data_IF_830282174332
#
_entry.id   IF_830282174332
#
_cell.length_a   1.000
_cell.length_b   1.000
_cell.length_c   1.000
_cell.angle_alpha   90.00
_cell.angle_beta   90.00
_cell.angle_gamma   90.00
#
_symmetry.space_group_name_H-M   'P 1'
#
loop_
_entity.id
_entity.type
_entity.pdbx_description
1 polymer ?
#
# COMPACT_ATOMS: atom_id res chain seq x y z
N UNK A 1 0.63 -13.34 7.39
CA UNK A 1 1.71 -12.74 6.75
C UNK A 1 2.66 -12.36 7.22
N UNK A 2 3.83 -12.90 6.58
CA UNK A 2 5.15 -13.12 7.21
C UNK A 2 6.24 -11.80 7.06
N UNK A 3 5.92 -11.46 6.36
CA UNK A 3 6.71 -9.87 5.68
C UNK A 3 5.85 -8.77 6.74
N UNK A 4 4.99 -9.12 7.39
CA UNK A 4 4.09 -7.92 8.41
C UNK A 4 5.29 -7.97 9.59
N UNK A 5 4.79 -6.55 10.34
CA UNK A 5 5.14 -6.71 11.83
C UNK A 5 4.06 -7.08 12.64
N UNK A 6 4.67 -7.88 13.78
CA UNK A 6 3.40 -7.75 14.64
C UNK A 6 1.73 -7.63 14.83
N UNK A 7 2.29 -5.94 15.00
CA UNK A 7 1.20 -4.91 14.92
C UNK A 7 0.35 -5.52 13.56
N UNK A 8 0.27 -5.36 12.55
CA UNK A 8 -0.27 -5.86 11.44
C UNK A 8 -0.62 -7.66 11.43
N UNK A 9 0.18 -8.11 11.82
CA UNK A 9 -0.09 -9.80 12.02
C UNK A 9 -1.47 -9.95 12.97
N UNK A 10 -1.45 -9.27 13.83
CA UNK A 10 -2.31 -9.44 14.87
C UNK A 10 -3.55 -8.39 14.75
N UNK A 11 -3.40 -7.40 13.85
CA UNK A 11 -4.58 -6.82 13.01
C UNK A 11 -5.13 -7.99 12.09
N UNK A 12 -4.69 -8.80 11.42
CA UNK A 12 -4.97 -9.64 9.81
C UNK A 12 -5.95 -10.79 10.89
N UNK A 13 -5.12 -11.08 11.86
CA UNK A 13 -5.85 -12.51 12.70
C UNK A 13 -7.11 -11.59 13.29
N UNK A 14 -6.97 -10.73 13.90
CA UNK A 14 -8.98 -9.72 14.51
C UNK A 14 -9.59 -9.84 13.32
N UNK A 15 -9.16 -8.94 12.52
CA UNK A 15 -9.93 -8.56 10.78
C UNK A 15 -10.58 -10.23 10.56
N UNK A 16 -9.77 -11.23 10.37
CA UNK A 16 -10.19 -12.85 10.04
C UNK A 16 -11.06 -13.07 10.52
N UNK A 17 -11.05 -13.14 12.29
CA UNK A 17 -11.77 -13.41 12.85
C UNK A 17 -13.19 -13.02 13.37
N UNK A 18 -13.20 -11.69 12.55
CA UNK A 18 -14.42 -10.86 12.59
C UNK A 18 -15.20 -11.38 11.27
N UNK A 19 -14.93 -12.06 10.69
CA UNK A 19 -15.38 -12.54 9.41
C UNK A 19 -15.37 -11.82 8.01
N UNK A 20 -13.92 -10.69 8.05
CA UNK A 20 -13.25 -9.88 7.07
C UNK A 20 -13.45 -10.73 5.47
N UNK A 21 -13.97 -10.61 4.35
CA UNK A 21 -13.66 -10.98 3.36
C UNK A 21 -13.88 -10.55 2.34
N UNK A 22 -12.61 -10.66 0.90
CA UNK A 22 -12.28 -9.54 -0.32
C UNK A 22 -13.85 -9.08 -0.68
N UNK A 23 -14.90 -9.84 -0.92
CA UNK A 23 -16.08 -9.35 -1.24
C UNK A 23 -16.26 -7.80 0.19
N UNK A 24 -16.13 -8.15 1.34
CA UNK A 24 -16.68 -7.18 2.87
C UNK A 24 -15.78 -6.14 2.20
N UNK A 25 -14.09 -6.00 1.51
CA UNK A 25 -13.26 -5.09 1.52
C UNK A 25 -13.91 -4.11 0.04
N UNK A 26 -14.33 -5.05 -0.87
CA UNK A 26 -15.09 -4.35 -2.09
C UNK A 26 -16.40 -3.11 -1.44
N UNK A 27 -17.38 -3.86 -0.70
CA UNK A 27 -18.00 -3.00 -0.54
C UNK A 27 -17.95 -2.00 0.71
N UNK A 28 -16.85 -2.26 1.40
CA UNK A 28 -16.45 -0.84 1.99
C UNK A 28 -15.88 0.08 1.27
N UNK A 29 -15.27 -0.08 0.09
CA UNK A 29 -14.64 0.58 -1.07
C UNK A 29 -16.02 1.57 -1.34
N UNK A 30 -17.17 0.87 -2.37
CA UNK A 30 -18.38 0.95 -2.55
C UNK A 30 -18.84 2.06 -1.39
N UNK A 31 -18.91 1.85 -0.83
CA UNK A 31 -19.79 2.71 0.74
C UNK A 31 -18.68 4.22 0.50
N UNK A 32 -17.65 3.94 0.68
CA UNK A 32 -16.24 4.93 0.80
C UNK A 32 -16.77 6.14 -0.15
N UNK A 33 -17.07 5.61 -1.25
CA UNK A 33 -17.37 6.17 -2.99
C UNK A 33 -18.17 6.62 -2.80
N UNK A 34 -19.46 6.65 -2.17
CA UNK A 34 -20.50 7.54 -2.02
C UNK A 34 -20.72 8.33 -1.29
N UNK A 35 -19.32 8.68 -0.48
CA UNK A 35 -19.07 9.94 0.01
C UNK A 35 -18.19 10.70 -0.46
N UNK A 36 -17.15 10.23 -0.50
CA UNK A 36 -15.70 10.72 -1.06
C UNK A 36 -15.09 9.78 -2.49
N UNK A 37 -14.31 10.76 -2.67
CA UNK A 37 -13.23 10.26 -4.01
C UNK A 37 -11.77 10.34 -4.27
N UNK A 38 -11.48 10.52 -2.87
CA UNK A 38 -10.52 9.91 -2.34
C UNK A 38 -9.60 8.77 -2.81
N UNK A 39 -8.46 8.88 -3.38
CA UNK A 39 -7.66 7.90 -4.06
C UNK A 39 -7.26 6.02 -3.01
N UNK A 40 -8.22 5.59 -3.87
CA UNK A 40 -7.90 4.28 -2.81
C UNK A 40 -7.27 2.85 -3.33
N UNK A 41 -5.81 2.50 -2.42
CA UNK A 41 -4.94 1.33 -2.94
C UNK A 41 -5.35 0.64 -2.15
N UNK A 42 -5.34 -0.65 -3.08
CA UNK A 42 -5.77 -1.97 -1.62
C UNK A 42 -4.27 -2.56 -1.57
N UNK A 43 -3.76 -3.17 -0.62
CA UNK A 43 -3.03 -3.21 0.38
C UNK A 43 -2.62 -4.64 0.58
N UNK A 44 -2.59 -5.60 0.02
CA UNK A 44 -2.38 -7.21 0.15
C UNK A 44 -1.69 -7.85 -0.37
N UNK A 45 -0.98 -9.20 0.13
CA UNK A 45 -0.54 -10.27 -0.06
C UNK A 45 -0.93 -11.10 -1.88
N UNK A 46 -0.50 -11.82 -2.03
CA UNK A 46 -0.94 -12.76 -3.77
C UNK A 46 -2.25 -13.74 -3.27
N UNK A 47 -1.78 -14.54 -2.51
CA UNK A 47 -3.10 -15.54 -2.12
C UNK A 47 -4.36 -14.91 -1.83
N UNK A 48 -4.97 -13.89 -1.27
CA UNK A 48 -6.06 -13.82 -1.43
C UNK A 48 -6.53 -13.08 -2.57
N UNK A 49 -6.15 -13.18 -3.39
CA UNK A 49 -6.32 -12.41 -5.07
C UNK A 49 -6.31 -13.30 -5.40
N UNK A 50 -5.56 -14.63 -5.50
CA UNK A 50 -5.51 -15.36 -6.27
C UNK A 50 -6.53 -16.70 -5.72
N UNK A 51 -7.03 -16.67 -4.85
CA UNK A 51 -7.61 -17.66 -4.34
C UNK A 51 -9.32 -16.97 -4.25
N UNK A 52 -9.52 -15.29 -5.14
CA UNK A 52 -10.81 -14.99 -5.05
C UNK A 52 -10.80 -15.03 -6.67
N UNK A 53 -10.01 -14.89 -7.25
CA UNK A 53 -9.47 -15.43 -9.08
C UNK A 53 -9.15 -14.23 -9.25
N UNK A 54 -8.05 -14.09 -10.09
CA UNK A 54 -7.24 -12.89 -9.98
C UNK A 54 -7.74 -11.78 -11.16
N UNK A 55 -8.37 -12.81 -12.59
CA UNK A 55 -9.36 -11.61 -13.31
C UNK A 55 -10.11 -10.78 -12.64
N UNK A 56 -11.25 -11.98 -11.71
CA UNK A 56 -12.62 -11.44 -11.33
C UNK A 56 -11.86 -10.03 -10.23
N UNK A 57 -10.69 -10.37 -9.47
CA UNK A 57 -10.45 -9.44 -8.33
C UNK A 57 -10.48 -8.32 -9.03
N UNK A 58 -9.87 -7.94 -10.12
CA UNK A 58 -9.49 -6.81 -11.06
C UNK A 58 -10.73 -6.02 -11.76
N UNK A 59 -11.39 -7.49 -12.08
CA UNK A 59 -12.70 -6.61 -12.29
C UNK A 59 -13.69 -5.96 -11.29
N UNK A 60 -13.70 -6.64 -10.14
CA UNK A 60 -14.35 -6.49 -9.19
C UNK A 60 -14.02 -5.28 -8.19
N UNK A 61 -12.87 -4.92 -8.33
CA UNK A 61 -12.07 -3.89 -7.44
C UNK A 61 -12.45 -2.64 -8.31
N UNK A 62 -11.94 -2.33 -10.06
CA UNK A 62 -12.56 -1.39 -10.57
C UNK A 62 -13.69 -1.13 -10.36
N UNK A 63 -14.51 -2.17 -10.63
CA UNK A 63 -16.23 -1.60 -10.29
C UNK A 63 -16.28 -1.25 -9.22
N UNK A 64 -16.15 -1.57 -7.76
CA UNK A 64 -15.99 -1.09 -6.44
C UNK A 64 -15.02 0.54 -6.57
N UNK A 65 -14.18 1.29 -7.26
CA UNK A 65 -13.91 2.05 -7.22
C UNK A 65 -12.55 2.63 -6.72
N UNK A 66 -11.65 1.17 -7.27
CA UNK A 66 -10.35 1.08 -6.63
C UNK A 66 -9.15 1.70 -7.32
N UNK A 67 -8.72 2.18 -7.07
CA UNK A 67 -7.14 3.32 -8.05
C UNK A 67 -6.19 2.23 -8.27
N UNK A 68 -5.83 1.61 -7.16
CA UNK A 68 -4.66 0.93 -7.18
C UNK A 68 -4.31 0.32 -6.37
N UNK A 69 -3.54 -1.47 -6.99
CA UNK A 69 -3.38 -2.46 -5.73
C UNK A 69 -1.66 -2.19 -5.67
N UNK A 70 -1.15 -2.63 -4.50
CA UNK A 70 -0.20 -2.94 -4.08
C UNK A 70 -0.14 -4.50 -3.69
N UNK A 71 0.94 -5.30 -4.19
CA UNK A 71 0.69 -6.88 -4.04
C UNK A 71 2.17 -6.68 -3.17
N UNK A 72 2.07 -7.67 -1.89
CA UNK A 72 3.81 -7.33 -1.39
C UNK A 72 4.17 -8.40 -2.13
N UNK A 73 4.13 -9.63 -2.08
CA UNK A 73 4.51 -10.91 -2.39
C UNK A 73 4.54 -11.26 -3.96
N UNK A 74 4.26 -10.04 -4.87
CA UNK A 74 4.26 -10.06 -6.62
C UNK A 74 5.43 -9.44 -6.76
N UNK A 75 6.42 -10.16 -7.41
CA UNK A 75 7.77 -9.57 -8.50
C UNK A 75 7.26 -9.33 -9.86
N UNK A 76 7.93 -7.92 -9.87
CA UNK A 76 7.24 -7.74 -11.57
C UNK A 76 7.24 -8.85 -12.68
N UNK A 77 8.43 -9.81 -12.72
CA UNK A 77 8.74 -11.24 -13.57
C UNK A 77 7.12 -12.25 -13.19
N UNK A 78 6.56 -11.83 -12.51
CA UNK A 78 5.67 -12.73 -12.03
C UNK A 78 4.47 -12.29 -11.97
N UNK A 79 4.33 -10.99 -12.91
CA UNK A 79 2.71 -10.83 -13.09
C UNK A 79 1.66 -11.20 -13.48
N UNK A 80 1.42 -12.48 -13.26
CA UNK A 80 0.68 -13.29 -13.34
C UNK A 80 -0.89 -12.66 -13.82
N UNK A 81 -0.98 -11.23 -13.06
CA UNK A 81 -2.74 -10.76 -13.42
C UNK A 81 -2.57 -9.92 -14.78
N UNK A 82 -1.58 -9.49 -15.16
CA UNK A 82 -1.43 -8.97 -16.69
C UNK A 82 -1.92 -10.01 -17.46
N UNK A 83 -0.85 -10.81 -17.24
CA UNK A 83 -0.53 -12.14 -18.33
C UNK A 83 -2.48 -12.88 -18.21
N UNK A 84 -2.69 -12.74 -17.36
CA UNK A 84 -4.54 -13.80 -17.25
C UNK A 84 -4.98 -12.65 -17.66
N UNK A 85 -5.10 -11.55 -17.62
CA UNK A 85 -6.06 -10.89 -18.21
C UNK A 85 -5.63 -10.86 -20.07
N UNK A 86 -4.49 -10.59 -20.78
CA UNK A 86 -4.20 -10.71 -21.42
C UNK A 86 -4.47 -12.17 -22.26
N UNK A 87 -4.49 -13.09 -21.95
CA UNK A 87 -4.38 -14.44 -21.97
C UNK A 87 -6.18 -14.78 -22.24
N UNK A 88 -6.56 -14.49 -21.61
CA UNK A 88 -8.62 -14.87 -22.05
C UNK A 88 -9.22 -13.67 -22.79
N UNK A 89 -8.44 -12.81 -23.07
CA UNK A 89 -9.26 -12.16 -24.14
C UNK A 89 -8.74 -12.70 -25.82
N UNK A 90 -9.24 -14.12 -26.11
CA UNK A 90 -9.43 -14.66 -27.43
C UNK A 90 -10.92 -14.31 -27.81
N UNK A 91 -12.07 -13.57 -27.60
CA UNK A 91 -12.58 -12.82 -27.99
C UNK A 91 -12.64 -11.58 -28.97
N UNK A 92 -11.08 -11.35 -28.83
CA UNK A 92 -10.87 -9.80 -29.91
C UNK A 92 -11.40 -8.66 -28.64
N UNK A 93 -12.07 -8.91 -27.79
CA UNK A 93 -12.34 -7.31 -27.05
C UNK A 93 -11.18 -6.66 -26.72
N UNK A 94 -10.94 -5.96 -27.16
CA UNK A 94 -9.46 -4.98 -26.93
C UNK A 94 -9.47 -4.82 -24.97
N UNK A 95 -8.67 -5.29 -24.02
CA UNK A 95 -8.77 -5.32 -22.80
C UNK A 95 -8.84 -3.53 -22.41
N UNK A 96 -9.91 -3.45 -21.90
CA UNK A 96 -9.98 -2.20 -21.64
C UNK A 96 -8.92 -1.72 -20.51
N UNK A 97 -8.19 -0.12 -20.99
CA UNK A 97 -7.39 0.46 -20.21
C UNK A 97 -7.78 -0.15 -18.92
N UNK A 98 -6.56 -0.53 -18.11
CA UNK A 98 -6.82 -0.58 -16.46
C UNK A 98 -6.50 0.38 -15.88
N UNK A 99 -7.80 0.96 -15.79
CA UNK A 99 -8.23 1.78 -14.52
C UNK A 99 -7.25 1.61 -12.94
N UNK A 100 -7.28 0.34 -12.74
CA UNK A 100 -6.31 0.07 -11.64
C UNK A 100 -4.86 -0.07 -11.32
N UNK A 101 -4.14 0.74 -10.82
CA UNK A 101 -2.78 0.87 -10.91
C UNK A 101 -2.29 0.22 -10.48
N UNK A 102 -0.86 -0.47 -11.17
CA UNK A 102 -0.01 -1.62 -10.22
C UNK A 102 0.93 -0.87 -9.44
N UNK A 103 1.10 -0.73 -8.27
CA UNK A 103 2.27 0.03 -7.19
C UNK A 103 2.87 -0.92 -7.07
N UNK A 104 4.22 -1.00 -6.98
CA UNK A 104 5.36 -1.33 -6.78
C UNK A 104 6.18 -1.18 -5.54
N UNK A 105 6.62 -1.69 -4.73
CA UNK A 105 7.46 -1.83 -3.66
C UNK A 105 9.06 -2.33 -3.93
N UNK A 106 9.81 -1.06 -3.65
CA UNK A 106 10.88 -0.86 -3.20
C UNK A 106 11.95 -0.94 -1.65
N UNK A 107 12.39 -1.96 -1.25
CA UNK A 107 13.06 -2.48 -0.42
C UNK A 107 14.59 -1.54 -0.38
N UNK A 108 15.02 -1.02 0.86
CA UNK A 108 16.41 -0.97 0.77
C UNK A 108 17.37 -1.78 0.55
N UNK A 109 17.53 -2.68 0.63
CA UNK A 109 18.23 -4.06 0.22
C UNK A 109 18.01 -4.79 -1.13
N UNK A 110 17.34 -3.67 -2.21
CA UNK A 110 17.05 -3.86 -3.77
C UNK A 110 18.37 -3.46 -4.44
N UNK A 111 18.79 -3.96 -5.04
CA UNK A 111 19.59 -3.72 -5.66
C UNK A 111 19.76 -2.65 -7.14
N UNK A 112 20.32 -1.72 -7.74
CA UNK A 112 20.24 -0.95 -8.08
C UNK A 112 19.39 -1.21 -9.80
N UNK A 113 19.95 -2.29 -10.29
CA UNK A 113 19.56 -3.28 -11.55
C UNK A 113 17.76 -3.42 -11.49
N UNK A 114 17.61 -4.08 -10.27
CA UNK A 114 16.13 -4.47 -9.93
C UNK A 114 15.78 -3.08 -9.77
N UNK A 115 16.10 -2.36 -8.94
CA UNK A 115 15.06 -1.35 -8.93
C UNK A 115 14.69 -0.33 -9.75
N UNK A 116 15.37 -0.53 -11.44
CA UNK A 116 15.37 0.04 -12.77
C UNK A 116 13.83 -1.05 -13.54
N UNK A 117 14.35 -2.67 -13.37
CA UNK A 117 12.97 -3.24 -13.58
C UNK A 117 11.71 -2.66 -12.96
N UNK A 118 11.36 -2.96 -11.34
CA UNK A 118 10.92 -2.28 -10.73
C UNK A 118 10.04 -1.60 -11.09
N UNK A 119 10.89 -0.83 -11.25
CA UNK A 119 10.12 1.51 -11.72
C UNK A 119 9.85 1.14 -13.14
N UNK A 120 10.22 0.48 -13.96
CA UNK A 120 9.28 0.10 -15.47
C UNK A 120 7.99 -0.40 -15.40
N UNK A 121 7.96 -1.45 -14.27
CA UNK A 121 7.04 -2.02 -14.12
C UNK A 121 5.93 -1.21 -13.60
N UNK A 122 6.06 -0.36 -13.00
CA UNK A 122 5.48 0.43 -12.04
C UNK A 122 4.09 1.66 -12.42
N UNK A 123 3.01 1.68 -11.63
CA UNK A 123 2.26 2.51 -12.15
C UNK A 123 1.73 3.60 -10.89
N UNK A 124 1.19 4.67 -11.12
CA UNK A 124 0.59 5.47 -10.17
C UNK A 124 1.77 6.13 -8.88
N UNK A 125 2.59 5.13 -8.67
CA UNK A 125 3.59 5.90 -7.56
C UNK A 125 4.65 4.65 -7.07
N UNK A 126 6.13 4.46 -6.75
CA UNK A 126 6.60 3.88 -6.02
C UNK A 126 6.65 4.19 -4.66
N UNK A 127 6.68 2.70 -3.73
CA UNK A 127 6.14 2.53 -2.58
C UNK A 127 7.97 2.33 -1.94
N UNK A 128 8.57 3.01 -1.23
CA UNK A 128 9.93 2.54 -0.81
C UNK A 128 9.86 2.47 0.53
N UNK A 129 10.15 1.35 1.19
CA UNK A 129 10.22 1.19 2.49
C UNK A 129 11.60 1.40 3.03
N UNK A 130 11.43 2.22 3.79
CA UNK A 130 12.51 2.95 4.38
C UNK A 130 13.46 1.96 5.96
N UNK A 131 12.82 0.72 6.01
CA UNK A 131 13.56 0.34 7.04
C UNK A 131 14.37 -0.99 6.15
N UNK A 132 14.91 -2.17 7.19
CA UNK A 132 15.43 -3.02 6.95
C UNK A 132 15.02 -3.53 8.16
N UNK A 133 14.62 -5.08 8.00
CA UNK A 133 13.70 -5.94 9.09
C UNK A 133 12.32 -5.33 9.33
N UNK A 134 12.30 -6.45 10.52
CA UNK A 134 10.57 -6.31 10.94
C UNK A 134 10.27 -5.71 12.67
N UNK A 135 11.75 -5.09 13.33
CA UNK A 135 11.75 -5.24 14.39
C UNK A 135 11.86 -3.55 14.83
N UNK A 136 10.87 -3.52 15.91
CA UNK A 136 11.05 -2.53 16.56
C UNK A 136 11.34 -0.59 16.42
N UNK A 137 10.32 0.34 16.72
CA UNK A 137 10.23 1.56 17.06
C UNK A 137 12.03 1.88 17.38
N UNK A 138 12.18 2.83 16.36
CA UNK A 138 13.76 3.68 17.06
C UNK A 138 13.18 4.51 16.67
N UNK A 139 13.68 5.49 17.37
CA UNK A 139 13.47 7.40 17.00
C UNK A 139 14.03 7.77 15.80
N UNK A 140 14.92 7.41 15.29
CA UNK A 140 15.19 8.15 13.87
C UNK A 140 15.43 7.16 12.87
N UNK A 141 14.89 7.92 11.76
CA UNK A 141 14.66 7.66 10.29
C UNK A 141 16.04 7.12 9.58
N UNK A 142 16.19 6.11 8.15
CA UNK A 142 17.81 5.83 8.19
C UNK A 142 18.14 6.65 7.33
N UNK A 143 19.34 7.14 8.12
CA UNK A 143 20.26 8.12 7.43
C UNK A 143 21.01 8.19 5.56
N UNK A 144 20.23 7.32 5.53
CA UNK A 144 20.11 6.78 3.94
C UNK A 144 19.19 7.40 3.18
N UNK A 145 18.30 7.77 3.38
CA UNK A 145 16.99 7.64 3.50
C UNK A 145 17.09 8.90 2.09
N UNK A 146 17.66 9.95 2.11
CA UNK A 146 17.72 10.95 1.33
C UNK A 146 18.57 10.79 -0.33
N UNK A 147 19.61 9.79 0.11
CA UNK A 147 20.21 9.69 -0.50
C UNK A 147 19.96 8.24 -1.78
N UNK A 148 18.61 7.59 -1.12
CA UNK A 148 18.06 5.97 -1.95
C UNK A 148 17.02 6.92 -2.40
N UNK A 149 16.60 7.91 -1.62
CA UNK A 149 15.52 8.72 -2.89
C UNK A 149 15.80 9.28 -4.10
N UNK A 150 17.03 10.34 -3.55
CA UNK A 150 17.83 10.72 -5.03
C UNK A 150 18.32 9.56 -6.04
N UNK A 151 18.46 8.51 -5.45
CA UNK A 151 18.80 7.27 -6.70
C UNK A 151 17.63 7.05 -7.20
N UNK A 152 16.66 6.66 -6.55
CA UNK A 152 15.22 6.43 -7.00
C UNK A 152 14.85 7.43 -8.37
N UNK A 153 14.82 9.13 -7.71
CA UNK A 153 14.55 9.57 -8.44
C UNK A 153 15.29 10.24 -9.78
N UNK A 154 16.10 9.45 -10.12
CA UNK A 154 17.72 9.20 -11.62
C UNK A 154 16.47 8.28 -12.03
N UNK A 155 16.10 7.38 -11.68
CA UNK A 155 15.49 6.02 -12.36
C UNK A 155 13.53 6.10 -12.80
N UNK A 156 13.38 7.32 -12.60
CA UNK A 156 11.84 6.91 -12.35
C UNK A 156 11.20 8.19 -12.11
N UNK A 157 10.06 8.90 -12.84
CA UNK A 157 9.51 10.24 -13.01
C UNK A 157 8.34 9.90 -11.43
N UNK A 158 7.70 8.52 -11.30
CA UNK A 158 7.02 8.39 -10.48
C UNK A 158 7.41 8.77 -9.02
N UNK A 159 5.95 9.80 -8.75
CA UNK A 159 5.95 9.70 -7.06
C UNK A 159 6.33 9.15 -6.20
N UNK A 160 7.29 9.10 -4.81
CA UNK A 160 7.68 8.40 -4.50
C UNK A 160 7.18 8.06 -2.77
N UNK A 161 6.64 7.56 -2.37
CA UNK A 161 5.92 7.23 -1.25
C UNK A 161 6.69 6.34 -0.56
N UNK A 162 6.83 7.18 0.53
CA UNK A 162 7.70 6.31 1.96
C UNK A 162 7.22 6.13 3.02
N UNK A 163 7.52 4.93 3.32
CA UNK A 163 6.88 4.42 4.61
C UNK A 163 7.22 2.88 5.50
N UNK A 164 7.02 2.38 6.16
CA UNK A 164 7.78 1.83 7.17
C UNK A 164 8.11 2.09 8.93
N UNK A 165 7.14 1.68 9.80
CA UNK A 165 7.81 2.37 11.08
C UNK A 165 7.41 3.53 11.55
N UNK A 166 7.09 4.88 10.76
CA UNK A 166 6.56 6.09 10.97
C UNK A 166 5.40 5.97 12.19
N UNK A 167 5.56 6.80 13.27
CA UNK A 167 4.53 6.61 14.13
C UNK A 167 4.39 8.10 14.92
N UNK A 168 4.73 8.90 14.51
CA UNK A 168 4.12 10.46 14.81
C UNK A 168 4.65 11.22 13.83
N UNK A 169 4.21 12.36 14.06
CA UNK A 169 3.86 13.92 13.52
C UNK A 169 5.69 14.58 13.20
N UNK A 170 6.22 14.54 13.72
CA UNK A 170 8.32 14.43 13.80
C UNK A 170 8.61 13.87 13.18
N UNK A 171 8.56 12.41 12.64
CA UNK A 171 8.97 11.16 11.93
C UNK A 171 8.18 11.58 10.52
N UNK A 172 6.63 11.99 10.60
CA UNK A 172 6.26 12.20 9.14
C UNK A 172 6.92 13.16 8.47
N UNK A 173 6.94 14.14 9.35
CA UNK A 173 7.75 15.80 8.85
C UNK A 173 8.86 15.69 8.15
N UNK A 174 9.92 14.58 8.75
CA UNK A 174 11.59 14.52 8.04
C UNK A 174 11.41 13.63 6.87
N UNK A 175 10.44 12.51 6.72
CA UNK A 175 10.70 11.88 5.19
C UNK A 175 9.98 12.58 4.42
N UNK A 176 8.97 13.49 5.15
CA UNK A 176 7.81 14.31 3.69
C UNK A 176 9.25 15.83 3.49
N UNK A 177 9.88 15.62 3.76
CA UNK A 177 11.43 16.56 3.23
C UNK A 177 12.26 15.86 1.88
N UNK A 178 12.01 14.19 2.37
CA UNK A 178 12.54 13.98 0.73
C UNK A 178 12.03 13.23 -0.14
N UNK A 179 10.95 12.87 0.04
CA UNK A 179 9.53 11.90 -0.25
C UNK A 179 8.06 12.83 -1.14
N UNK A 180 7.40 12.69 -1.76
CA UNK A 180 6.38 12.99 -2.15
C UNK A 180 5.00 12.74 -1.58
N UNK A 181 4.87 11.35 -0.95
CA UNK A 181 4.04 10.93 0.37
C UNK A 181 4.99 10.38 0.95
N UNK A 182 3.89 10.12 2.20
CA UNK A 182 4.18 9.27 3.69
C UNK A 182 3.38 8.43 4.16
N UNK A 183 3.83 7.24 3.93
CA UNK A 183 2.71 5.88 4.24
C UNK A 183 2.84 5.49 5.75
N UNK A 184 1.75 5.75 6.68
CA UNK A 184 1.33 5.60 8.10
C UNK A 184 0.57 4.50 8.30
N UNK A 185 0.80 3.24 8.63
CA UNK A 185 -0.10 1.75 8.73
C UNK A 185 0.35 1.38 10.29
N UNK A 186 1.32 0.47 10.82
CA UNK A 186 1.17 0.43 12.14
C UNK A 186 0.78 0.67 13.18
N UNK A 187 0.73 2.43 12.64
CA UNK A 187 0.52 3.43 14.21
C UNK A 187 -0.65 3.67 14.41
N UNK A 188 -1.50 3.63 13.20
CA UNK A 188 -2.76 3.41 12.79
C UNK A 188 -3.36 2.63 13.21
N UNK A 189 -2.94 0.86 13.05
CA UNK A 189 -3.67 -0.18 13.21
C UNK A 189 -3.28 -0.28 14.38
N UNK A 190 -2.33 0.02 15.15
CA UNK A 190 -1.96 0.07 16.95
C UNK A 190 -3.14 0.71 17.73
N UNK A 191 -3.28 2.12 17.13
CA UNK A 191 -4.37 2.97 17.93
C UNK A 191 -5.49 2.44 17.91
N UNK A 192 -6.26 1.95 16.37
CA UNK A 192 -7.39 0.79 16.60
C UNK A 192 -7.11 -0.22 17.25
N UNK A 193 -6.46 -1.01 17.72
CA UNK A 193 -5.98 -2.17 18.69
C UNK A 193 -6.40 -1.70 19.70
N UNK A 194 -5.99 -0.43 20.37
CA UNK A 194 -6.12 0.15 22.11
C UNK A 194 -7.67 0.41 21.88
N UNK A 195 -8.08 0.94 21.38
CA UNK A 195 -9.18 1.27 21.16
C UNK A 195 -11.15 0.98 20.14
N UNK A 196 -10.55 0.32 19.69
CA UNK A 196 -11.14 -0.45 18.81
C UNK A 196 -13.01 -0.42 19.37
N UNK A 197 -12.90 -0.43 20.47
CA UNK A 197 -14.49 -0.88 21.67
C UNK A 197 -14.49 -0.01 22.01
N UNK A 198 -14.12 0.96 21.69
CA UNK A 198 -14.61 2.64 22.55
C UNK A 198 -15.28 3.53 21.33
N UNK A 199 -15.95 4.07 22.39
CA UNK A 199 -16.98 4.80 21.37
C UNK A 199 -16.31 6.47 20.57
N UNK A 200 -14.70 6.26 21.49
CA UNK A 200 -14.22 7.74 21.21
C UNK A 200 -13.27 7.34 20.07
N UNK A 201 -12.98 5.76 19.47
CA UNK A 201 -11.93 5.13 18.21
C UNK A 201 -12.19 6.06 17.26
N UNK A 202 -12.60 6.19 16.87
CA UNK A 202 -12.54 7.36 15.70
C UNK A 202 -12.40 8.63 15.43
N UNK A 203 -12.69 9.17 16.29
CA UNK A 203 -12.49 10.35 16.98
C UNK A 203 -10.76 10.33 17.28
N UNK A 204 -10.47 9.36 18.09
CA UNK A 204 -8.49 9.32 18.08
C UNK A 204 -7.71 9.42 17.16
N UNK A 205 -8.34 8.31 16.03
CA UNK A 205 -7.85 8.01 14.73
C UNK A 205 -7.70 9.24 13.72
N UNK A 206 -8.95 9.93 14.05
CA UNK A 206 -9.28 11.35 13.01
C UNK A 206 -8.26 11.77 13.50
N UNK A 207 -7.88 12.51 14.74
CA UNK A 207 -6.96 13.62 15.40
C UNK A 207 -5.98 12.87 15.11
N UNK A 208 -5.23 11.83 15.10
CA UNK A 208 -4.07 11.54 14.89
C UNK A 208 -3.74 11.82 13.07
N UNK A 209 -4.45 10.91 12.11
CA UNK A 209 -4.33 11.63 10.92
C UNK A 209 -4.29 12.61 10.65
N UNK A 210 -5.00 13.47 11.43
CA UNK A 210 -5.13 14.98 11.33
C UNK A 210 -3.55 15.43 11.25
N UNK A 211 -3.19 15.34 12.70
CA UNK A 211 -2.09 16.08 13.11
C UNK A 211 -0.82 15.23 12.20
N UNK A 212 -0.46 13.81 11.89
CA UNK A 212 0.39 13.71 10.32
C UNK A 212 0.50 14.37 9.31
N UNK A 213 -1.24 14.51 8.84
CA UNK A 213 -1.24 15.33 7.60
C UNK A 213 -0.75 16.67 7.68
N UNK A 214 -1.06 17.96 9.11
CA UNK A 214 -0.65 19.05 9.28
C UNK A 214 0.89 19.11 9.31
N UNK A 215 1.52 18.28 9.92
CA UNK A 215 3.05 17.70 9.75
C UNK A 215 3.72 18.16 8.49
N UNK A 216 2.85 17.70 7.29
CA UNK A 216 3.47 17.07 5.90
C UNK A 216 3.30 18.64 5.28
N UNK A 217 2.65 19.39 5.68
CA UNK A 217 2.09 20.49 4.79
C UNK A 217 2.93 21.48 5.57
#
# INVERSE_FOLDING_TARGET
PLADGIVNQLAAQRSLAAGTTVRGVFDCVREIRRQSQIPIVLYSYLNPIFQFGAEKFHREAEAAGVNGLLILDLPPEEDLLELDCLKQSSSGARVAEQNVLHIRLIAPTTPADRMKEIAKSAKGFLYYVSREGVTGARDSIATSLPQKIAELRKISDLPIAVGFGISNPKQAREVAQHADAVVVGSAIVDLIAKHGDKPKMVEKVSTFARDLAKAIH
#
